data_IF_408276910972
#
_entry.id   IF_408276910972
#
_cell.length_a   1.000
_cell.length_b   1.000
_cell.length_c   1.000
_cell.angle_alpha   90.00
_cell.angle_beta   90.00
_cell.angle_gamma   90.00
#
_symmetry.space_group_name_H-M   'P 1'
#
loop_
_entity.id
_entity.type
_entity.pdbx_description
1 polymer ?
#
# COMPACT_ATOMS: atom_id res chain seq x y z
N UNK A 1 4.03 -10.53 1.55
CA UNK A 1 4.09 -8.81 1.91
C UNK A 1 4.10 -9.06 2.79
N UNK A 2 5.06 -8.09 3.62
CA UNK A 2 5.24 -7.79 5.21
C UNK A 2 5.86 -6.61 5.16
N UNK A 3 6.02 -5.73 6.52
CA UNK A 3 6.33 -4.59 7.23
C UNK A 3 8.09 -4.57 6.63
N UNK A 4 7.84 -3.02 6.35
CA UNK A 4 9.18 -2.80 5.55
C UNK A 4 9.19 -3.32 3.97
N UNK A 5 8.01 -4.02 3.42
CA UNK A 5 8.27 -4.07 2.15
C UNK A 5 8.20 -2.79 0.92
N UNK A 6 8.62 -2.62 0.21
CA UNK A 6 8.69 -1.34 -0.99
C UNK A 6 7.69 -2.15 -1.91
N UNK A 7 6.91 -0.89 -1.91
CA UNK A 7 5.43 -1.40 -3.16
C UNK A 7 5.11 -0.29 -3.38
N UNK A 8 4.73 -0.45 -4.94
CA UNK A 8 3.46 0.20 -5.59
C UNK A 8 2.21 0.04 -6.09
N UNK A 9 1.37 0.82 -6.34
CA UNK A 9 0.34 1.25 -6.22
C UNK A 9 0.11 0.86 -7.28
N UNK A 10 -0.67 -0.27 -8.16
CA UNK A 10 -1.23 -0.72 -9.34
C UNK A 10 -2.41 -0.19 -10.34
N UNK A 11 -2.83 0.54 -9.15
CA UNK A 11 -3.95 1.94 -10.72
C UNK A 11 -4.93 1.04 -10.07
N UNK A 12 -5.43 -0.21 -9.40
CA UNK A 12 -6.77 -0.91 -9.06
C UNK A 12 -7.68 -0.12 -7.94
N UNK A 13 -8.59 -0.48 -7.81
CA UNK A 13 -9.38 0.18 -6.85
C UNK A 13 -10.49 1.27 -7.12
N UNK A 14 -10.81 2.10 -6.03
CA UNK A 14 -11.83 3.37 -6.20
C UNK A 14 -10.91 4.84 -6.38
N UNK A 15 -9.56 5.05 -5.96
CA UNK A 15 -8.43 5.76 -5.97
C UNK A 15 -7.41 5.45 -6.58
N UNK A 16 -7.32 4.17 -7.58
CA UNK A 16 -6.63 3.66 -8.52
C UNK A 16 -6.09 4.49 -9.18
N UNK A 17 -7.14 5.69 -10.21
CA UNK A 17 -6.46 6.43 -11.00
C UNK A 17 -5.71 7.50 -10.20
N UNK A 18 -5.84 7.95 -9.08
CA UNK A 18 -5.44 8.95 -8.35
C UNK A 18 -3.38 8.35 -7.96
N UNK A 19 -3.60 7.18 -7.66
CA UNK A 19 -2.79 6.28 -6.75
C UNK A 19 -1.14 5.79 -7.67
N UNK A 20 -2.00 5.07 -9.20
CA UNK A 20 -1.42 4.51 -10.19
C UNK A 20 0.27 4.66 -10.00
N UNK A 21 0.84 4.26 -9.75
CA UNK A 21 2.23 4.27 -9.78
C UNK A 21 3.42 4.97 -8.75
N UNK A 22 2.78 5.85 -7.85
CA UNK A 22 2.76 5.76 -6.10
C UNK A 22 3.45 4.46 -5.85
N UNK A 23 4.53 5.03 -4.91
CA UNK A 23 5.57 4.00 -4.01
C UNK A 23 5.51 4.43 -2.86
N UNK A 24 5.50 3.16 -1.79
CA UNK A 24 5.26 3.23 -0.47
C UNK A 24 5.85 2.23 0.60
N UNK A 25 6.18 2.00 1.25
CA UNK A 25 6.56 1.22 2.65
C UNK A 25 6.03 1.19 3.34
N UNK A 26 5.74 -0.59 3.52
CA UNK A 26 4.56 -0.92 4.33
C UNK A 26 4.59 -0.83 6.10
N UNK A 27 3.77 -0.24 6.13
CA UNK A 27 4.28 0.14 7.82
C UNK A 27 3.14 -1.06 8.49
N UNK A 28 2.07 -1.43 8.50
CA UNK A 28 1.39 -2.20 9.72
C UNK A 28 0.79 -3.64 8.70
N UNK A 29 0.34 -4.00 9.29
CA UNK A 29 -0.38 -5.14 8.91
C UNK A 29 -1.86 -5.06 9.91
N UNK A 30 -2.68 -5.14 9.11
CA UNK A 30 -4.22 -5.24 10.07
C UNK A 30 -4.92 -6.61 10.08
N UNK A 31 -5.30 -7.68 10.19
CA UNK A 31 -5.99 -8.95 10.18
C UNK A 31 -7.18 -8.71 10.73
N UNK A 32 -8.27 -8.88 9.56
CA UNK A 32 -9.67 -9.07 10.27
C UNK A 32 -10.55 -10.01 9.42
N UNK A 33 -10.05 -11.00 10.91
CA UNK A 33 -11.14 -12.32 10.49
C UNK A 33 -10.05 -13.13 9.05
N UNK A 34 -10.55 -13.31 7.95
CA UNK A 34 -10.37 -14.28 6.94
C UNK A 34 -9.11 -13.28 6.33
N UNK A 35 -9.30 -11.41 5.98
CA UNK A 35 -8.43 -10.82 5.23
C UNK A 35 -7.49 -9.91 5.96
N UNK A 36 -6.43 -9.45 4.93
CA UNK A 36 -5.40 -8.91 5.87
C UNK A 36 -5.40 -7.58 5.27
N UNK A 37 -5.28 -6.33 5.54
CA UNK A 37 -5.24 -5.34 5.29
C UNK A 37 -3.60 -4.39 5.27
N UNK A 38 -3.40 -3.64 4.43
CA UNK A 38 -1.89 -3.42 4.72
C UNK A 38 -1.87 -1.42 5.17
N UNK A 39 -1.10 -1.39 5.56
CA UNK A 39 -1.33 0.36 5.93
C UNK A 39 0.19 0.97 5.31
N UNK A 40 0.33 1.47 4.36
CA UNK A 40 1.73 2.00 3.24
C UNK A 40 1.84 3.43 3.72
N UNK A 41 2.87 3.90 3.98
CA UNK A 41 3.11 5.04 3.95
C UNK A 41 4.17 5.45 2.52
N UNK A 42 3.05 6.32 1.79
CA UNK A 42 3.74 6.43 0.73
C UNK A 42 4.55 7.59 0.38
N UNK A 43 5.40 7.86 -0.43
CA UNK A 43 6.49 8.69 -0.68
C UNK A 43 6.33 10.01 -1.50
N UNK A 44 5.11 9.53 -2.26
CA UNK A 44 5.03 10.73 -3.15
C UNK A 44 3.70 11.56 -2.29
N UNK A 45 3.26 13.15 -2.66
CA UNK A 45 2.82 14.05 -2.40
C UNK A 45 1.16 13.93 -2.27
N UNK A 46 0.95 12.30 -3.02
CA UNK A 46 -0.52 12.13 -3.33
C UNK A 46 -0.43 11.26 -2.05
N UNK A 47 0.54 10.11 -1.93
CA UNK A 47 0.38 9.53 -0.98
C UNK A 47 0.23 10.21 0.56
N UNK A 48 0.50 11.45 0.88
CA UNK A 48 0.09 12.44 1.90
C UNK A 48 -1.45 12.22 2.67
N UNK A 49 -2.43 12.21 1.63
CA UNK A 49 -4.04 12.24 1.53
C UNK A 49 -4.25 11.39 2.20
N UNK A 50 -3.93 9.68 1.58
CA UNK A 50 -4.05 8.70 2.47
C UNK A 50 -3.25 7.81 3.03
N UNK A 51 -2.21 8.40 4.10
CA UNK A 51 -1.56 8.09 4.61
C UNK A 51 -1.83 6.97 6.08
N UNK A 52 -3.07 6.94 6.73
CA UNK A 52 -4.01 6.55 7.22
C UNK A 52 -4.85 5.34 6.82
N UNK A 53 -4.57 5.11 5.29
CA UNK A 53 -5.90 4.29 5.29
C UNK A 53 -5.49 3.12 4.89
N UNK A 54 -5.77 2.26 5.10
CA UNK A 54 -5.52 0.72 4.63
C UNK A 54 -6.34 0.11 3.21
N UNK A 55 -4.97 -0.31 2.86
CA UNK A 55 -4.95 -1.06 1.30
C UNK A 55 -5.00 -2.28 1.32
N UNK A 56 -5.61 -2.52 0.19
CA UNK A 56 -6.08 -4.19 0.02
C UNK A 56 -5.03 -4.68 -0.58
N UNK A 57 -4.31 -5.84 -0.09
CA UNK A 57 -3.01 -6.54 -1.27
C UNK A 57 -3.09 -6.69 -3.28
N UNK A 58 -4.60 -6.26 -3.69
CA UNK A 58 -4.70 -6.33 -4.65
C UNK A 58 -4.29 -5.59 -4.95
N UNK A 59 -4.29 -4.00 -4.40
CA UNK A 59 -3.95 -2.78 -4.94
C UNK A 59 -2.53 -2.55 -4.96
N UNK A 60 -1.79 -3.38 -4.19
CA UNK A 60 0.08 -2.64 -4.29
C UNK A 60 0.37 -4.22 -5.06
N UNK A 61 1.66 -3.56 -5.64
CA UNK A 61 2.21 -4.59 -5.98
C UNK A 61 4.14 -4.32 -5.50
N UNK A 62 4.64 -5.40 -4.55
CA UNK A 62 5.44 -5.69 -4.15
C UNK A 62 7.28 -5.31 -5.19
N UNK A 63 8.02 -4.53 -5.40
CA UNK A 63 9.00 -3.85 -5.91
C UNK A 63 10.40 -4.36 -5.31
N UNK A 64 10.18 -4.47 -3.96
CA UNK A 64 11.61 -4.72 -3.32
C UNK A 64 10.83 -5.23 -2.12
N UNK A 65 11.78 -6.72 -1.63
CA UNK A 65 11.44 -6.91 -0.41
C UNK A 65 11.84 -6.40 0.82
N UNK A 66 11.47 -6.45 2.07
CA UNK A 66 12.50 -6.22 2.93
C UNK A 66 13.10 -7.69 3.87
N UNK A 67 14.12 -7.68 4.12
CA UNK A 67 15.18 -8.83 4.13
C UNK A 67 15.94 -8.96 5.63
#
# INVERSE_FOLDING_TARGET
MKIGDLVRHNGSGPVGWKMKGSLGVITKQENWGSSTDWRVLWTTTVGEWYRDVLWFRSELEVISENR
#
